data_IF_731461648657
#
_entry.id   IF_731461648657
#
_cell.length_a   1.000
_cell.length_b   1.000
_cell.length_c   1.000
_cell.angle_alpha   90.00
_cell.angle_beta   90.00
_cell.angle_gamma   90.00
#
_symmetry.space_group_name_H-M   'P 1'
#
loop_
_entity.id
_entity.type
_entity.pdbx_description
1 polymer ?
#
# COMPACT_ATOMS: atom_id res chain seq x y z
N UNK A 1 -21.22 23.77 -26.20
CA UNK A 1 -20.46 22.71 -26.01
C UNK A 1 -19.58 23.30 -24.29
N UNK A 2 -20.23 23.38 -22.99
CA UNK A 2 -19.08 23.42 -22.06
C UNK A 2 -18.26 22.27 -21.17
N UNK A 3 -17.27 21.90 -21.39
CA UNK A 3 -16.92 20.77 -20.81
C UNK A 3 -16.00 21.41 -19.60
N UNK A 4 -16.85 21.40 -18.60
CA UNK A 4 -15.70 21.76 -17.47
C UNK A 4 -14.99 20.93 -17.02
N UNK A 5 -13.67 20.83 -16.28
CA UNK A 5 -12.58 20.34 -15.75
C UNK A 5 -13.25 18.86 -15.05
N UNK A 6 -13.41 17.55 -15.68
CA UNK A 6 -13.86 16.35 -14.58
C UNK A 6 -13.07 16.10 -13.65
N UNK A 7 -13.49 16.48 -12.49
CA UNK A 7 -12.73 16.57 -10.71
C UNK A 7 -13.17 15.17 -10.30
N UNK A 8 -13.48 14.17 -11.16
CA UNK A 8 -14.26 12.64 -10.97
C UNK A 8 -13.03 11.78 -10.74
N UNK A 9 -12.00 11.79 -11.29
CA UNK A 9 -10.87 10.83 -11.39
C UNK A 9 -9.90 10.64 -10.08
N UNK A 10 -9.87 11.70 -8.59
CA UNK A 10 -8.77 11.16 -7.85
C UNK A 10 -9.15 10.50 -6.61
N UNK A 11 -10.40 10.07 -6.54
CA UNK A 11 -11.15 9.94 -5.03
C UNK A 11 -11.19 8.25 -5.55
N UNK A 12 -11.66 7.27 -6.92
CA UNK A 12 -11.45 6.29 -7.40
C UNK A 12 -10.12 5.95 -7.39
N UNK A 13 -9.27 6.64 -7.78
CA UNK A 13 -7.76 6.35 -7.52
C UNK A 13 -7.59 6.19 -6.77
N UNK A 14 -7.50 7.28 -5.59
CA UNK A 14 -7.08 7.15 -4.07
C UNK A 14 -7.52 5.69 -3.80
N UNK A 15 -8.68 5.23 -3.69
CA UNK A 15 -9.16 3.85 -3.61
C UNK A 15 -8.61 2.58 -3.71
N UNK A 16 -8.20 2.61 -5.33
CA UNK A 16 -7.68 1.34 -5.75
C UNK A 16 -5.61 1.50 -4.98
N UNK A 17 -5.37 2.71 -4.82
CA UNK A 17 -4.59 2.43 -4.19
C UNK A 17 -4.21 2.19 -2.77
N UNK A 18 -5.62 1.96 -2.10
CA UNK A 18 -5.53 2.24 -0.70
C UNK A 18 -5.89 -0.30 -1.06
N UNK A 19 -6.65 -0.16 -1.83
CA UNK A 19 -6.68 -2.08 -2.00
C UNK A 19 -5.20 -2.66 -2.20
N UNK A 20 -4.42 -1.93 -3.13
CA UNK A 20 -3.21 -2.36 -3.46
C UNK A 20 -2.26 -2.50 -2.12
N UNK A 21 -2.32 -1.28 -1.55
CA UNK A 21 -1.65 -1.04 0.22
C UNK A 21 -2.25 -2.63 1.18
N UNK A 22 -3.54 -2.86 0.99
CA UNK A 22 -3.97 -3.82 1.95
C UNK A 22 -3.80 -5.24 1.28
N UNK A 23 -3.65 -5.59 0.19
CA UNK A 23 -3.30 -6.35 -0.46
C UNK A 23 -1.87 -6.95 -0.09
N UNK A 24 -0.95 -6.09 -0.11
CA UNK A 24 0.41 -6.32 -0.02
C UNK A 24 0.64 -6.36 1.43
N UNK A 25 0.11 -5.67 2.53
CA UNK A 25 -0.30 -5.93 3.70
C UNK A 25 -0.68 -7.85 4.22
N UNK A 26 -1.73 -7.99 3.48
CA UNK A 26 -2.04 -9.13 3.54
C UNK A 26 -1.13 -10.24 2.92
N UNK A 27 -0.40 -10.16 2.14
CA UNK A 27 0.61 -10.93 1.76
C UNK A 27 1.71 -11.28 2.38
N UNK A 28 2.37 -9.76 2.58
CA UNK A 28 3.53 -9.64 3.83
C UNK A 28 2.82 -11.27 5.16
N UNK A 29 1.93 -10.39 5.84
CA UNK A 29 1.54 -11.37 6.94
C UNK A 29 1.40 -12.71 6.21
N UNK A 30 0.58 -13.23 5.19
CA UNK A 30 0.76 -14.52 4.87
C UNK A 30 1.99 -15.33 5.21
N UNK A 31 2.93 -14.74 4.20
CA UNK A 31 4.64 -15.20 4.39
C UNK A 31 4.68 -15.14 5.43
N UNK A 32 5.05 -13.98 6.38
CA UNK A 32 5.57 -14.51 8.03
C UNK A 32 4.75 -15.50 8.77
N UNK A 33 3.39 -15.55 8.21
CA UNK A 33 2.71 -16.90 9.27
C UNK A 33 3.62 -18.12 8.62
N UNK A 34 3.66 -18.34 7.03
CA UNK A 34 3.99 -19.20 6.24
C UNK A 34 5.47 -19.93 6.77
N UNK A 35 6.48 -18.44 6.72
CA UNK A 35 7.82 -18.42 7.38
C UNK A 35 7.67 -19.12 8.79
N UNK A 36 7.06 -18.66 9.35
CA UNK A 36 6.62 -18.71 11.03
C UNK A 36 6.73 -20.43 11.36
N UNK A 37 5.78 -21.14 10.44
CA UNK A 37 5.36 -22.53 10.21
C UNK A 37 6.20 -23.22 9.85
N UNK A 38 7.04 -23.23 8.60
CA UNK A 38 8.30 -23.72 8.24
C UNK A 38 9.15 -23.58 9.19
N UNK A 39 9.08 -22.77 9.80
CA UNK A 39 10.38 -22.47 11.23
C UNK A 39 10.77 -23.20 12.24
N UNK A 40 8.88 -24.44 12.17
CA UNK A 40 8.88 -25.27 13.45
C UNK A 40 9.43 -26.19 13.14
N UNK A 41 10.01 -26.92 13.66
CA UNK A 41 11.12 -28.28 14.16
C UNK A 41 10.39 -29.22 13.69
N UNK A 42 8.97 -29.32 13.46
CA UNK A 42 8.29 -30.56 13.38
C UNK A 42 8.20 -30.13 11.31
N UNK A 43 8.04 -29.25 11.05
CA UNK A 43 7.25 -28.99 9.72
C UNK A 43 8.78 -28.95 8.71
N UNK A 44 9.87 -28.58 9.36
CA UNK A 44 11.28 -28.19 8.82
C UNK A 44 12.00 -29.89 8.90
N UNK A 45 11.67 -30.85 9.70
CA UNK A 45 11.95 -32.09 9.41
C UNK A 45 11.17 -33.00 8.61
N UNK A 46 9.93 -32.77 8.43
CA UNK A 46 9.18 -33.10 7.00
C UNK A 46 9.64 -32.94 5.86
N UNK A 47 9.49 -31.42 5.81
CA UNK A 47 10.30 -31.46 4.06
C UNK A 47 11.44 -30.86 3.96
N UNK A 48 12.31 -30.55 5.09
CA UNK A 48 13.69 -30.57 4.49
C UNK A 48 14.62 -31.61 4.98
N UNK A 49 14.06 -32.57 6.04
CA UNK A 49 14.44 -33.69 6.30
C UNK A 49 15.50 -33.40 7.05
N UNK A 50 16.15 -34.56 7.65
CA UNK A 50 16.98 -34.77 8.76
C UNK A 50 18.70 -34.45 8.86
N UNK A 51 19.16 -34.24 7.38
CA UNK A 51 20.27 -34.05 7.07
C UNK A 51 21.22 -32.50 7.60
N UNK A 52 22.06 -32.44 7.56
CA UNK A 52 22.55 -30.64 7.95
C UNK A 52 22.64 -30.17 6.70
N UNK A 53 22.84 -29.96 6.07
CA UNK A 53 22.77 -30.08 4.50
C UNK A 53 21.48 -28.95 3.61
N UNK A 54 19.91 -30.29 4.56
CA UNK A 54 18.79 -29.74 4.11
C UNK A 54 18.41 -28.92 4.92
N UNK A 55 18.46 -29.16 6.31
CA UNK A 55 18.32 -27.96 7.59
C UNK A 55 19.26 -26.83 6.86
N UNK A 56 19.87 -26.65 6.44
CA UNK A 56 20.82 -25.27 5.74
C UNK A 56 19.99 -24.35 5.13
N UNK A 57 19.39 -25.58 3.98
CA UNK A 57 18.58 -24.98 2.99
C UNK A 57 17.52 -24.52 3.47
N UNK A 58 16.62 -25.22 4.27
CA UNK A 58 15.59 -24.92 4.65
C UNK A 58 15.64 -23.57 5.31
N UNK A 59 16.49 -23.38 6.31
CA UNK A 59 17.27 -21.65 7.25
C UNK A 59 16.73 -20.92 5.87
N UNK A 60 17.55 -21.11 4.93
CA UNK A 60 18.09 -20.00 4.06
C UNK A 60 16.75 -19.55 3.07
N UNK A 61 16.05 -20.65 3.02
CA UNK A 61 14.76 -20.53 2.15
C UNK A 61 13.68 -19.36 2.97
N UNK A 62 13.74 -19.93 4.38
CA UNK A 62 12.43 -19.01 5.52
C UNK A 62 13.33 -17.75 5.86
N UNK A 63 14.81 -17.05 5.83
CA UNK A 63 15.16 -16.09 5.67
C UNK A 63 15.13 -15.17 4.61
N UNK A 64 14.95 -16.15 3.17
CA UNK A 64 14.21 -15.41 1.87
C UNK A 64 12.94 -15.13 2.43
N UNK A 65 12.44 -15.62 2.46
CA UNK A 65 10.78 -15.69 2.74
C UNK A 65 10.46 -14.47 3.70
N UNK A 66 11.02 -14.34 4.64
CA UNK A 66 11.08 -13.74 6.22
C UNK A 66 10.92 -11.99 5.44
N UNK A 67 12.60 -12.34 4.33
CA UNK A 67 12.78 -10.88 4.30
C UNK A 67 12.22 -10.10 3.12
N UNK A 68 11.32 -11.03 1.89
CA UNK A 68 10.15 -10.63 0.97
C UNK A 68 9.08 -10.12 2.15
N UNK A 69 8.67 -10.79 2.81
CA UNK A 69 7.35 -10.80 4.13
C UNK A 69 7.87 -9.34 4.14
N UNK A 70 9.23 -8.74 4.83
CA UNK A 70 9.40 -7.47 5.32
C UNK A 70 8.71 -5.76 4.08
N UNK A 71 10.13 -6.57 2.48
CA UNK A 71 9.92 -5.75 1.97
C UNK A 71 8.32 -5.48 1.38
N UNK A 72 7.65 -6.52 1.57
CA UNK A 72 6.00 -6.65 1.14
C UNK A 72 5.17 -5.35 2.03
N UNK A 73 5.79 -5.59 3.42
CA UNK A 73 5.40 -4.90 4.46
C UNK A 73 5.89 -3.08 4.30
N UNK A 74 6.63 -2.98 4.12
CA UNK A 74 7.60 -1.64 3.83
C UNK A 74 6.62 -0.86 2.36
N UNK A 75 6.37 -1.99 1.41
CA UNK A 75 5.61 -1.13 -0.16
C UNK A 75 4.09 -0.97 0.70
N UNK A 76 3.28 -1.92 0.87
CA UNK A 76 1.94 -1.32 1.43
C UNK A 76 1.75 0.11 2.40
N UNK A 77 2.97 -0.10 3.50
CA UNK A 77 2.82 1.24 4.25
C UNK A 77 3.35 2.83 3.29
N UNK A 78 4.00 2.47 2.21
CA UNK A 78 4.66 3.16 1.50
C UNK A 78 3.61 3.80 0.81
N UNK A 79 2.52 2.88 0.39
CA UNK A 79 1.82 2.65 -0.44
C UNK A 79 0.15 3.49 0.41
N UNK A 80 -0.23 3.26 1.21
CA UNK A 80 -0.80 4.29 2.18
C UNK A 80 -0.34 5.34 2.55
N UNK A 81 0.94 5.60 3.28
CA UNK A 81 1.14 6.82 2.98
C UNK A 81 0.99 7.86 1.97
N UNK A 82 1.10 7.30 0.08
CA UNK A 82 1.19 8.22 -0.60
C UNK A 82 -0.29 8.17 -0.75
N UNK A 83 -1.25 7.41 -0.84
CA UNK A 83 -2.91 7.79 -0.54
C UNK A 83 -3.35 8.49 0.40
N UNK A 84 -2.71 8.81 1.63
CA UNK A 84 -2.91 9.50 2.48
C UNK A 84 -2.38 10.86 1.78
N UNK A 85 -1.23 11.39 1.55
CA UNK A 85 -0.63 12.38 1.22
C UNK A 85 -1.20 13.02 -0.18
N UNK A 86 -2.17 12.12 -1.21
CA UNK A 86 -3.20 12.30 -2.06
C UNK A 86 -4.23 12.99 -1.83
N UNK A 87 -4.87 12.40 -0.90
CA UNK A 87 -5.97 12.44 -0.67
C UNK A 87 -5.86 14.08 0.10
N UNK A 88 -4.68 14.32 1.06
CA UNK A 88 -4.59 15.56 1.57
C UNK A 88 -4.30 16.55 0.41
N UNK A 89 -3.89 16.50 -0.54
CA UNK A 89 -3.47 17.10 -1.32
C UNK A 89 -4.98 17.74 -2.61
N UNK A 90 -5.45 16.59 -2.62
CA UNK A 90 -7.00 16.92 -3.47
C UNK A 90 -8.00 17.69 -2.50
N UNK A 91 -7.87 17.53 -0.84
CA UNK A 91 -8.48 18.51 -0.42
C UNK A 91 -8.22 20.12 0.19
N UNK A 92 -6.51 19.81 -0.29
CA UNK A 92 -6.25 21.77 -0.70
C UNK A 92 -6.51 22.15 -2.04
N UNK A 93 -6.73 21.25 -2.91
CA UNK A 93 -7.07 22.36 -4.09
C UNK A 93 -8.58 22.13 -3.87
N UNK A 94 -9.67 21.37 -3.33
CA UNK A 94 -11.03 21.62 -3.23
C UNK A 94 -11.18 22.92 -2.78
N UNK A 95 -10.17 22.79 -1.65
CA UNK A 95 -10.37 24.51 -0.68
C UNK A 95 -9.98 25.46 -1.71
N UNK A 96 -9.16 25.92 -2.25
CA UNK A 96 -8.00 26.39 -3.26
C UNK A 96 -9.28 27.08 -4.10
N UNK A 97 -9.92 26.10 -4.43
CA UNK A 97 -10.88 26.33 -5.59
C UNK A 97 -12.35 26.86 -5.25
N UNK A 98 -12.96 26.47 -4.07
CA UNK A 98 -13.74 26.97 -3.29
C UNK A 98 -13.42 28.77 -3.17
N UNK A 99 -12.10 28.85 -2.57
CA UNK A 99 -11.67 30.24 -2.20
C UNK A 99 -11.21 31.28 -3.23
N UNK A 100 -10.84 30.15 -4.57
CA UNK A 100 -10.50 31.41 -5.60
C UNK A 100 -12.48 31.75 -6.29
N UNK A 101 -12.94 30.83 -6.10
CA UNK A 101 -14.55 30.89 -6.95
C UNK A 101 -14.87 31.91 -5.93
N UNK A 102 -15.32 31.81 -5.05
CA UNK A 102 -15.61 32.97 -4.04
C UNK A 102 -14.98 34.42 -4.01
N UNK A 103 -13.61 34.57 -3.76
CA UNK A 103 -13.48 35.67 -4.58
C UNK A 103 -13.52 36.51 -5.67
N UNK A 104 -13.48 35.53 -6.95
CA UNK A 104 -13.67 35.67 -8.18
C UNK A 104 -15.40 36.10 -8.09
N UNK A 105 -16.26 35.56 -7.81
CA UNK A 105 -17.55 36.04 -7.44
C UNK A 105 -17.76 37.55 -6.84
N UNK A 106 -17.11 37.95 -5.69
CA UNK A 106 -16.64 39.21 -4.67
C UNK A 106 -16.18 40.49 -5.91
N UNK A 107 -15.31 39.68 -6.55
CA UNK A 107 -14.73 40.77 -7.85
C UNK A 107 -15.89 41.16 -9.07
N UNK A 108 -16.42 40.23 -9.29
CA UNK A 108 -17.38 40.08 -10.50
C UNK A 108 -18.88 40.62 -10.27
N UNK A 109 -19.24 40.80 -8.97
CA UNK A 109 -20.60 41.49 -8.86
C UNK A 109 -20.71 42.79 -8.08
N UNK A 110 -19.37 43.05 -8.40
CA UNK A 110 -19.49 45.29 -8.30
C UNK A 110 -19.29 45.46 -9.67
N UNK A 111 -20.07 45.44 -10.72
CA UNK A 111 -20.28 46.29 -11.66
C UNK A 111 -21.68 45.97 -12.12
#
# INVERSE_FOLDING_TARGET
MSGGPSHGSSRMETESVGMVAEEFGKFSEALQQSATYAGDSQAKQEHFGGLPETLSVGNDVIGIVQTLAKSLGYVARFTDNTRQALMQSAGLVDNTDQDSARNLNRQGGGI
#
